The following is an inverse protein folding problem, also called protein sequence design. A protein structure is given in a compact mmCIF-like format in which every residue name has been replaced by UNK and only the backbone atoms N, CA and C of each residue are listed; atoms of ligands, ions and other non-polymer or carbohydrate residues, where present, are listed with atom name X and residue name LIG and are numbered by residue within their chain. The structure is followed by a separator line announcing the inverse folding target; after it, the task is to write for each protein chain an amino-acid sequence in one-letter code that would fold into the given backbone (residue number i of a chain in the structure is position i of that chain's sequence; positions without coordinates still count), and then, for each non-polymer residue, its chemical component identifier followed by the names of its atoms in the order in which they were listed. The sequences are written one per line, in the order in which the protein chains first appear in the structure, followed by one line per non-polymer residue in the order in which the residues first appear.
data_IF_514454039519
#
_entry.id   IF_514454039519
#
_cell.length_a   1.000
_cell.length_b   1.000
_cell.length_c   1.000
_cell.angle_alpha   90.00
_cell.angle_beta   90.00
_cell.angle_gamma   90.00
#
_symmetry.space_group_name_H-M   'P 1'
#
loop_
_entity.id
_entity.type
_entity.pdbx_description
1 polymer ?
#
# COMPACT_ATOMS: atom_id res chain seq x y z
N UNK A 1 -34.49 -21.61 20.42
CA UNK A 1 -34.96 -20.54 20.41
C UNK A 1 -33.96 -20.27 19.25
N UNK A 2 -34.25 -19.01 18.49
CA UNK A 2 -33.92 -18.23 17.35
C UNK A 2 -32.69 -17.52 17.92
N UNK A 3 -31.36 -17.53 17.17
CA UNK A 3 -30.05 -17.30 17.66
C UNK A 3 -29.47 -16.04 16.36
N UNK A 4 -28.49 -14.72 16.85
CA UNK A 4 -28.17 -14.15 15.95
C UNK A 4 -26.68 -14.81 16.52
N UNK A 5 -26.04 -14.24 15.37
CA UNK A 5 -24.77 -13.73 14.81
C UNK A 5 -23.99 -12.72 13.98
N UNK A 6 -23.11 -12.08 14.85
CA UNK A 6 -22.32 -11.02 13.76
C UNK A 6 -20.99 -11.61 13.37
N UNK A 7 -21.29 -11.59 11.73
CA UNK A 7 -20.06 -12.19 11.07
C UNK A 7 -19.23 -11.20 9.90
N UNK A 8 -17.94 -10.89 10.49
CA UNK A 8 -17.15 -9.86 9.28
C UNK A 8 -18.15 -8.74 9.55
N UNK A 9 -17.52 -7.88 8.32
CA UNK A 9 -18.20 -6.33 8.25
C UNK A 9 -19.71 -6.44 7.43
N UNK A 10 -20.44 -5.87 8.24
CA UNK A 10 -22.02 -5.50 7.80
C UNK A 10 -22.80 -6.40 7.33
N UNK A 11 -22.97 -7.79 8.47
CA UNK A 11 -23.22 -9.00 7.85
C UNK A 11 -24.08 -9.27 8.91
N UNK A 12 -24.96 -9.67 9.11
CA UNK A 12 -26.02 -10.32 9.91
C UNK A 12 -26.02 -11.57 9.86
N UNK A 13 -26.05 -12.71 10.60
CA UNK A 13 -26.63 -13.94 9.93
C UNK A 13 -27.53 -14.90 11.66
N UNK A 14 -28.49 -14.95 10.88
CA UNK A 14 -29.71 -15.47 11.57
C UNK A 14 -29.99 -17.06 11.49
N UNK A 15 -30.22 -17.74 12.65
CA UNK A 15 -30.32 -19.27 13.10
C UNK A 15 -31.56 -19.23 13.30
N UNK A 16 -32.57 -20.35 12.52
CA UNK A 16 -34.44 -20.15 12.60
C UNK A 16 -34.27 -21.16 14.24
N UNK A 17 -35.07 -21.43 14.31
CA UNK A 17 -35.72 -22.10 15.22
C UNK A 17 -35.38 -23.79 14.92
N UNK A 18 -34.99 -24.40 15.48
CA UNK A 18 -34.78 -26.24 15.38
C UNK A 18 -33.88 -26.37 13.87
N UNK A 19 -33.00 -25.30 13.44
CA UNK A 19 -32.85 -25.34 12.26
C UNK A 19 -33.78 -25.84 10.47
N UNK A 20 -35.03 -25.01 11.20
CA UNK A 20 -35.89 -24.93 9.87
C UNK A 20 -35.85 -24.45 8.68
N UNK A 21 -35.64 -25.15 7.59
CA UNK A 21 -35.24 -24.43 6.43
C UNK A 21 -36.21 -23.80 5.28
N UNK A 22 -36.22 -23.17 4.86
CA UNK A 22 -37.07 -22.55 3.98
C UNK A 22 -38.33 -21.82 4.18
N UNK A 23 -37.55 -21.10 5.43
CA UNK A 23 -38.88 -19.73 5.90
C UNK A 23 -38.46 -18.55 5.21
N UNK A 24 -39.60 -17.88 5.73
CA UNK A 24 -39.64 -16.15 5.48
C UNK A 24 -38.84 -16.14 6.51
N UNK A 25 -37.72 -15.38 6.76
CA UNK A 25 -36.92 -14.53 7.15
C UNK A 25 -36.65 -13.33 7.33
N UNK A 26 -36.87 -12.49 8.30
CA UNK A 26 -37.24 -11.23 7.95
C UNK A 26 -37.66 -10.27 9.47
N UNK A 27 -36.90 -8.88 9.22
CA UNK A 27 -36.31 -8.42 10.34
C UNK A 27 -36.87 -7.15 9.98
N UNK A 28 -37.15 -6.00 11.13
CA UNK A 28 -37.49 -4.20 11.28
C UNK A 28 -36.05 -4.19 12.02
N UNK A 29 -35.31 -2.93 11.51
CA UNK A 29 -34.39 -1.90 12.77
C UNK A 29 -34.81 -0.63 12.73
N UNK A 30 -34.47 -0.54 14.03
CA UNK A 30 -34.84 0.36 14.48
C UNK A 30 -33.26 1.64 14.50
N UNK A 31 -32.93 2.75 13.84
CA UNK A 31 -31.70 3.32 13.70
C UNK A 31 -31.27 4.26 15.21
N UNK A 32 -30.20 4.78 15.40
CA UNK A 32 -29.58 5.75 16.37
C UNK A 32 -29.73 7.07 16.45
N UNK A 33 -30.72 7.34 15.18
CA UNK A 33 -31.77 8.86 15.49
C UNK A 33 -32.51 9.22 16.63
N UNK A 34 -32.96 10.10 16.37
CA UNK A 34 -33.75 10.88 17.60
C UNK A 34 -34.72 12.19 16.86
N UNK A 35 -35.56 11.49 16.87
CA UNK A 35 -36.67 9.68 17.10
C UNK A 35 -35.95 8.75 16.50
N UNK A 36 -35.56 7.78 16.89
CA UNK A 36 -35.34 6.18 16.23
C UNK A 36 -36.24 6.28 14.63
N UNK A 37 -35.41 5.96 13.99
CA UNK A 37 -36.32 5.74 12.42
C UNK A 37 -36.44 4.13 12.15
N UNK A 38 -37.25 3.66 12.10
CA UNK A 38 -37.72 2.24 12.07
C UNK A 38 -37.78 2.08 10.07
N UNK A 39 -37.00 0.81 9.51
CA UNK A 39 -36.33 0.56 8.57
C UNK A 39 -37.71 -0.43 8.32
N UNK A 40 -37.68 -0.06 6.69
CA UNK A 40 -38.90 -1.54 5.82
C UNK A 40 -38.32 -2.59 6.22
N UNK A 41 -39.08 -3.73 5.80
CA UNK A 41 -39.27 -4.98 6.55
C UNK A 41 -37.74 -5.81 5.34
N UNK A 42 -36.89 -5.57 6.42
CA UNK A 42 -35.72 -6.52 5.34
C UNK A 42 -35.92 -7.71 5.27
N UNK A 43 -35.48 -8.58 4.31
CA UNK A 43 -35.57 -10.11 4.30
C UNK A 43 -34.45 -10.90 3.90
N UNK A 44 -33.98 -11.83 4.92
CA UNK A 44 -32.85 -12.41 5.11
C UNK A 44 -32.63 -13.54 4.11
N UNK A 45 -31.83 -14.23 3.01
CA UNK A 45 -30.96 -15.30 2.26
C UNK A 45 -31.32 -16.40 3.23
N UNK A 46 -31.75 -17.29 2.91
CA UNK A 46 -31.49 -18.84 3.52
C UNK A 46 -29.95 -18.87 2.68
N UNK A 47 -28.81 -19.68 3.74
CA UNK A 47 -27.47 -20.34 3.12
C UNK A 47 -27.48 -21.40 2.88
N UNK A 48 -27.93 -22.25 3.98
CA UNK A 48 -28.10 -23.95 4.58
C UNK A 48 -28.58 -24.05 5.98
N UNK A 49 -29.34 -25.25 5.87
CA UNK A 49 -29.15 -25.73 7.23
C UNK A 49 -30.18 -24.77 8.32
N UNK A 50 -31.00 -23.87 7.55
CA UNK A 50 -31.75 -23.19 8.55
C UNK A 50 -30.95 -21.63 8.77
N UNK A 51 -29.73 -21.37 8.12
CA UNK A 51 -29.01 -20.50 8.68
C UNK A 51 -29.31 -19.24 7.41
N UNK A 52 -29.73 -18.25 7.70
CA UNK A 52 -29.94 -17.30 6.84
C UNK A 52 -29.41 -16.22 6.88
N UNK A 53 -28.73 -15.33 6.06
CA UNK A 53 -28.28 -13.74 6.23
C UNK A 53 -28.65 -12.55 5.79
N UNK A 54 -28.22 -11.77 6.12
CA UNK A 54 -28.15 -10.11 5.60
C UNK A 54 -27.18 -9.49 5.75
N UNK A 55 -27.15 -9.01 4.16
CA UNK A 55 -25.80 -8.33 4.15
C UNK A 55 -26.82 -6.67 3.95
N UNK A 56 -26.67 -5.99 5.08
CA UNK A 56 -26.78 -4.50 5.35
C UNK A 56 -26.00 -3.55 5.87
N UNK A 57 -26.61 -2.55 4.94
CA UNK A 57 -25.82 -1.34 4.57
C UNK A 57 -26.34 0.00 6.05
N UNK A 58 -25.52 -0.28 6.79
CA UNK A 58 -25.94 0.51 8.05
C UNK A 58 -25.99 2.03 8.04
N UNK A 59 -26.68 2.42 7.43
CA UNK A 59 -26.11 4.03 6.77
C UNK A 59 -25.96 5.71 7.86
N UNK A 60 -25.74 5.05 8.78
CA UNK A 60 -25.43 5.86 10.37
C UNK A 60 -24.75 4.86 11.38
N UNK A 61 -24.08 5.87 11.84
CA UNK A 61 -22.83 5.68 13.37
C UNK A 61 -23.84 5.38 14.69
N UNK A 62 -23.79 3.84 15.40
CA UNK A 62 -24.53 4.30 16.60
C UNK A 62 -25.01 2.60 17.12
N UNK A 63 -25.67 2.81 17.57
CA UNK A 63 -26.50 1.59 18.25
C UNK A 63 -28.04 1.17 17.57
N UNK A 64 -28.15 0.18 16.86
CA UNK A 64 -29.28 -0.13 16.31
C UNK A 64 -30.24 -1.39 17.21
N UNK A 65 -31.22 -1.30 17.11
CA UNK A 65 -32.13 -2.44 17.64
C UNK A 65 -32.68 -3.13 16.48
N UNK A 66 -33.10 -4.56 16.63
CA UNK A 66 -33.42 -5.33 15.53
C UNK A 66 -34.77 -6.24 16.32
N UNK A 67 -35.62 -6.14 15.56
CA UNK A 67 -36.73 -7.39 16.00
C UNK A 67 -36.55 -8.65 14.30
N UNK A 68 -37.03 -9.51 14.78
CA UNK A 68 -36.59 -10.75 14.12
C UNK A 68 -37.96 -11.45 13.33
N UNK A 69 -38.57 -11.80 12.68
CA UNK A 69 -39.64 -12.78 11.82
C UNK A 69 -39.03 -14.13 11.17
N UNK A 70 -40.25 -15.20 11.66
CA UNK A 70 -40.05 -16.13 11.05
C UNK A 70 -41.29 -16.67 10.60
N UNK A 71 -41.65 -16.47 8.77
CA UNK A 71 -42.85 -16.53 8.18
C UNK A 71 -44.10 -15.67 9.23
N UNK A 72 -43.27 -14.66 9.14
CA UNK A 72 -44.17 -13.32 10.29
C UNK A 72 -44.23 -13.25 11.99
N UNK A 73 -44.18 -14.10 12.15
CA UNK A 73 -44.03 -14.64 13.50
C UNK A 73 -42.71 -14.10 14.38
N UNK A 74 -42.75 -13.08 15.61
CA UNK A 74 -41.93 -12.66 16.37
C UNK A 74 -41.09 -13.70 16.79
N UNK A 75 -39.41 -13.93 16.47
CA UNK A 75 -39.00 -15.04 17.60
C UNK A 75 -37.93 -14.39 18.12
N UNK A 76 -37.03 -13.91 17.71
CA UNK A 76 -36.17 -12.60 18.51
C UNK A 76 -35.46 -11.22 18.30
N UNK A 77 -35.03 -10.63 19.26
CA UNK A 77 -34.58 -9.43 19.10
C UNK A 77 -33.25 -9.09 19.64
N UNK A 78 -32.44 -7.96 18.54
CA UNK A 78 -31.03 -7.80 18.52
C UNK A 78 -30.73 -6.66 18.71
N UNK A 79 -29.57 -6.42 19.29
CA UNK A 79 -28.97 -4.91 19.19
C UNK A 79 -27.63 -4.99 18.51
N UNK A 80 -27.22 -4.23 18.09
CA UNK A 80 -25.85 -4.36 17.07
C UNK A 80 -25.42 -2.70 16.86
N UNK A 81 -24.34 -2.67 17.63
CA UNK A 81 -23.09 -1.77 17.42
C UNK A 81 -22.40 -1.40 16.29
N UNK A 82 -22.93 -0.39 15.86
CA UNK A 82 -21.67 0.32 13.99
C UNK A 82 -21.22 1.19 14.28
N UNK A 83 -19.73 0.84 14.46
CA UNK A 83 -18.82 1.97 14.34
C UNK A 83 -18.18 1.74 13.36
N UNK A 84 -17.49 3.11 13.00
CA UNK A 84 -16.40 3.11 11.98
C UNK A 84 -15.82 1.98 11.91
N UNK A 85 -15.46 1.42 11.02
CA UNK A 85 -14.16 0.90 10.60
C UNK A 85 -12.79 1.29 11.25
N UNK A 86 -12.64 1.04 12.25
CA UNK A 86 -11.08 1.64 12.46
C UNK A 86 -10.08 1.62 11.73
N UNK A 87 -9.31 2.78 11.12
CA UNK A 87 -9.23 3.07 9.76
C UNK A 87 -7.72 2.45 9.77
N UNK A 88 -8.18 1.34 9.32
CA UNK A 88 -7.12 0.52 8.56
C UNK A 88 -5.84 0.76 7.91
N UNK A 89 -4.85 1.23 8.63
CA UNK A 89 -3.66 1.58 7.85
C UNK A 89 -3.25 3.23 7.73
N UNK A 90 -4.52 4.62 7.88
CA UNK A 90 -4.65 5.66 7.49
C UNK A 90 -3.03 6.14 8.41
N UNK A 91 -3.05 5.93 9.44
CA UNK A 91 -2.15 7.10 10.51
C UNK A 91 -0.43 6.16 10.04
N UNK A 92 -0.12 4.93 9.48
CA UNK A 92 0.62 4.29 9.34
C UNK A 92 1.30 4.66 7.74
N UNK A 93 0.23 4.60 7.19
CA UNK A 93 0.15 5.20 5.37
C UNK A 93 1.29 6.37 5.85
N UNK A 94 0.54 7.61 6.29
CA UNK A 94 1.21 8.67 6.74
C UNK A 94 2.72 8.93 7.06
N UNK A 95 2.57 7.72 7.90
CA UNK A 95 4.17 7.68 8.66
C UNK A 95 5.26 6.88 8.11
N UNK A 96 4.47 5.84 7.36
CA UNK A 96 5.82 5.15 6.18
C UNK A 96 5.94 6.20 5.07
N UNK A 97 4.51 6.95 4.63
CA UNK A 97 5.81 7.92 3.62
C UNK A 97 6.47 8.98 3.92
N UNK A 98 6.00 9.43 5.52
CA UNK A 98 7.02 9.96 5.98
C UNK A 98 8.57 9.63 6.36
N UNK A 99 8.88 8.34 6.11
CA UNK A 99 9.71 7.45 6.09
C UNK A 99 10.43 7.13 4.80
N UNK A 100 9.71 6.88 4.00
CA UNK A 100 10.59 6.54 2.41
C UNK A 100 10.51 7.86 1.65
N UNK A 101 9.66 9.39 2.09
CA UNK A 101 10.26 10.62 1.27
C UNK A 101 11.33 11.00 1.98
N UNK A 102 11.88 11.00 3.14
CA UNK A 102 12.80 11.13 3.96
C UNK A 102 13.97 10.69 3.40
N UNK A 103 14.07 9.85 2.76
CA UNK A 103 15.29 8.96 2.23
C UNK A 103 16.41 9.55 1.59
N UNK A 104 17.69 10.10 2.21
CA UNK A 104 18.46 10.83 1.69
C UNK A 104 18.63 10.19 0.17
N UNK A 105 18.78 11.83 -1.16
CA UNK A 105 18.99 11.50 -2.04
C UNK A 105 20.45 11.17 -2.73
N UNK A 106 20.63 9.66 -2.64
CA UNK A 106 21.47 9.06 -3.14
C UNK A 106 21.93 8.61 -4.76
N UNK A 107 22.99 8.46 -4.95
CA UNK A 107 23.41 7.72 -6.24
C UNK A 107 22.23 6.13 -6.14
N UNK A 108 21.72 6.09 -7.33
CA UNK A 108 20.38 5.08 -7.33
C UNK A 108 21.01 3.96 -8.05
N UNK A 109 20.65 2.61 -7.75
CA UNK A 109 20.67 1.59 -8.25
C UNK A 109 19.80 1.62 -9.59
N UNK A 110 20.55 0.99 -10.76
CA UNK A 110 19.66 0.55 -11.92
C UNK A 110 19.24 2.84 -12.59
N UNK A 111 19.72 3.71 -12.06
CA UNK A 111 19.22 4.65 -12.63
C UNK A 111 20.80 5.87 -13.27
N UNK A 112 20.36 6.17 -14.22
CA UNK A 112 21.32 6.88 -14.93
C UNK A 112 22.21 8.02 -13.97
N UNK A 113 23.32 8.15 -14.31
CA UNK A 113 24.17 8.99 -12.89
C UNK A 113 24.25 10.31 -14.41
N UNK A 114 23.82 11.32 -14.59
CA UNK A 114 24.28 12.08 -15.54
C UNK A 114 25.85 13.19 -14.36
N UNK A 115 26.45 13.94 -15.40
CA UNK A 115 27.41 14.50 -15.31
C UNK A 115 27.98 14.39 -13.48
N UNK A 116 28.42 12.68 -13.50
CA UNK A 116 29.20 12.81 -12.55
C UNK A 116 30.42 13.31 -12.62
N UNK A 117 31.39 14.29 -11.95
CA UNK A 117 32.16 15.28 -12.02
C UNK A 117 33.60 14.70 -11.44
N UNK A 118 34.38 14.78 -11.98
CA UNK A 118 36.13 14.45 -11.17
C UNK A 118 37.09 15.46 -11.91
N UNK A 119 37.91 15.12 -10.70
CA UNK A 119 39.10 16.23 -11.38
C UNK A 119 40.36 15.64 -11.79
N UNK A 120 40.95 15.58 -12.83
CA UNK A 120 42.04 14.96 -13.07
C UNK A 120 43.51 16.28 -13.07
N UNK A 121 44.71 15.50 -12.61
CA UNK A 121 45.65 16.12 -12.36
C UNK A 121 46.91 15.65 -12.93
N UNK A 122 48.16 16.68 -13.45
CA UNK A 122 49.27 16.10 -14.22
C UNK A 122 49.63 14.86 -12.66
N UNK A 123 50.28 13.78 -13.24
CA UNK A 123 51.16 13.05 -12.99
C UNK A 123 52.30 13.53 -12.43
N UNK A 124 53.05 14.43 -12.97
CA UNK A 124 54.34 15.07 -12.55
C UNK A 124 54.42 16.05 -11.86
N UNK A 125 53.53 16.30 -10.88
CA UNK A 125 53.31 17.27 -9.74
C UNK A 125 51.91 16.84 -8.36
N UNK A 126 51.06 16.22 -9.48
CA UNK A 126 49.61 15.41 -8.82
C UNK A 126 48.84 17.00 -8.34
N UNK A 127 49.13 17.89 -9.03
CA UNK A 127 48.35 18.78 -8.72
C UNK A 127 47.55 19.97 -9.82
N UNK A 128 48.63 19.92 -10.71
CA UNK A 128 48.26 20.83 -11.66
C UNK A 128 47.35 20.30 -12.64
N UNK A 129 46.18 21.24 -13.27
CA UNK A 129 45.29 20.92 -13.85
C UNK A 129 45.82 20.18 -14.98
N UNK A 130 44.99 18.93 -15.30
CA UNK A 130 45.43 17.72 -16.85
C UNK A 130 44.31 18.28 -17.48
N UNK A 131 44.41 19.50 -18.18
CA UNK A 131 43.33 20.08 -19.32
C UNK A 131 43.67 19.85 -20.67
N UNK A 132 42.77 19.46 -21.36
CA UNK A 132 42.75 18.78 -22.78
C UNK A 132 43.59 17.64 -23.39
N UNK A 133 43.31 16.68 -22.25
CA UNK A 133 43.28 15.47 -22.09
C UNK A 133 42.03 14.61 -22.24
N UNK A 134 42.89 13.49 -22.75
CA UNK A 134 42.00 12.02 -23.53
C UNK A 134 41.78 11.36 -22.27
N UNK A 135 41.09 11.38 -21.55
CA UNK A 135 40.71 10.54 -20.36
C UNK A 135 39.40 9.80 -21.15
N UNK A 136 40.15 7.91 -20.05
CA UNK A 136 39.03 7.20 -20.53
C UNK A 136 38.58 6.84 -19.29
N UNK A 137 37.25 6.11 -18.87
CA UNK A 137 36.41 5.64 -18.11
C UNK A 137 36.47 4.04 -18.13
N UNK A 138 37.03 3.51 -16.32
CA UNK A 138 36.18 2.02 -16.90
C UNK A 138 35.58 2.12 -15.43
N UNK A 139 34.31 0.80 -15.69
CA UNK A 139 33.78 0.51 -14.32
C UNK A 139 33.56 -0.69 -13.63
N UNK A 140 33.65 -0.77 -12.66
CA UNK A 140 33.99 -2.48 -11.77
C UNK A 140 32.75 -2.53 -10.89
N UNK A 141 31.87 -3.33 -11.48
CA UNK A 141 30.27 -3.80 -11.28
C UNK A 141 30.51 -5.16 -10.06
N UNK A 142 30.28 -4.81 -8.72
CA UNK A 142 30.07 -5.88 -7.72
C UNK A 142 31.19 -6.63 -7.53
N UNK A 143 32.84 -5.66 -7.90
CA UNK A 143 34.32 -6.52 -7.57
C UNK A 143 34.73 -7.06 -8.76
N UNK A 144 33.88 -7.25 -9.98
CA UNK A 144 34.28 -7.60 -11.21
C UNK A 144 35.37 -6.62 -12.24
N UNK A 145 36.08 -7.24 -12.79
CA UNK A 145 36.93 -6.72 -13.54
C UNK A 145 36.35 -5.17 -14.26
N UNK A 146 37.43 -4.44 -14.54
CA UNK A 146 37.25 -2.97 -15.09
C UNK A 146 36.62 -2.97 -16.67
N UNK A 147 36.20 -2.62 -16.45
CA UNK A 147 35.65 -2.58 -18.35
C UNK A 147 34.96 -1.02 -18.97
N UNK A 148 34.99 -0.94 -20.14
CA UNK A 148 35.27 0.24 -20.90
C UNK A 148 34.14 0.91 -20.19
N UNK A 149 33.43 2.21 -19.94
CA UNK A 149 32.50 3.01 -19.98
C UNK A 149 31.75 2.82 -20.93
N UNK A 150 30.57 2.80 -21.39
CA UNK A 150 29.95 3.34 -22.77
C UNK A 150 29.52 4.64 -23.41
N UNK A 151 29.56 5.24 -22.51
CA UNK A 151 29.89 6.48 -22.72
C UNK A 151 31.41 7.78 -22.54
N UNK A 152 31.38 8.40 -23.48
CA UNK A 152 32.81 9.12 -23.23
C UNK A 152 32.69 10.33 -22.04
N UNK A 153 33.90 9.99 -21.82
CA UNK A 153 34.10 11.29 -20.61
C UNK A 153 34.56 12.66 -21.52
N UNK A 154 33.76 13.81 -20.80
CA UNK A 154 34.20 14.90 -21.59
C UNK A 154 34.64 15.99 -21.00
N UNK A 155 35.40 16.59 -21.23
CA UNK A 155 36.30 17.97 -20.66
C UNK A 155 35.28 19.18 -19.92
N UNK A 156 35.35 19.61 -18.98
CA UNK A 156 34.61 20.65 -18.51
C UNK A 156 35.32 22.04 -18.63
N UNK A 157 36.53 21.80 -17.67
CA UNK A 157 37.36 23.18 -17.59
C UNK A 157 38.46 23.22 -16.72
N UNK A 158 39.33 23.51 -16.48
CA UNK A 158 40.39 23.16 -15.75
C UNK A 158 40.44 22.39 -15.02
N UNK A 159 41.06 20.87 -16.21
CA UNK A 159 41.39 19.86 -15.62
C UNK A 159 39.78 19.00 -14.86
N UNK A 160 38.31 19.79 -14.87
CA UNK A 160 37.39 18.78 -14.59
C UNK A 160 36.74 18.15 -15.60
N UNK A 161 36.31 17.27 -15.44
CA UNK A 161 35.57 16.24 -16.61
C UNK A 161 34.61 15.90 -16.06
N UNK A 162 33.82 15.07 -17.10
CA UNK A 162 32.04 14.95 -16.72
C UNK A 162 32.19 13.48 -16.84
N UNK A 163 31.42 12.61 -16.69
CA UNK A 163 30.87 11.50 -17.60
C UNK A 163 29.35 10.80 -17.10
N UNK A 164 28.89 10.90 -17.94
CA UNK A 164 27.48 10.20 -18.12
C UNK A 164 27.19 8.62 -17.92
N UNK A 165 26.89 8.14 -16.55
CA UNK A 165 26.53 6.78 -16.72
C UNK A 165 25.83 6.41 -16.96
N UNK A 166 25.40 5.34 -17.67
CA UNK A 166 23.48 4.77 -18.00
C UNK A 166 23.43 4.09 -16.65
N UNK A 167 21.71 3.55 -16.89
CA UNK A 167 21.49 2.55 -16.05
C UNK A 167 22.00 1.54 -15.80
N UNK A 168 22.63 0.56 -17.36
CA UNK A 168 22.97 -0.68 -16.99
C UNK A 168 24.59 -0.49 -16.47
N UNK A 169 24.94 0.95 -16.29
CA UNK A 169 26.14 0.73 -16.02
C UNK A 169 26.18 0.55 -14.06
N UNK A 170 25.03 1.71 -13.73
CA UNK A 170 24.11 2.17 -12.29
C UNK A 170 23.70 0.90 -11.77
N UNK A 171 23.64 -0.79 -12.42
CA UNK A 171 22.51 -1.79 -12.07
C UNK A 171 23.69 -2.65 -11.44
N UNK A 172 24.47 -2.66 -10.21
CA UNK A 172 25.26 -2.76 -9.00
C UNK A 172 24.85 -2.42 -7.56
N UNK A 173 25.42 -3.31 -6.80
CA UNK A 173 25.44 -2.71 -5.77
C UNK A 173 26.73 -1.92 -5.14
N UNK A 174 27.80 -2.30 -6.24
CA UNK A 174 28.96 -1.62 -5.65
C UNK A 174 29.28 -0.95 -6.92
N UNK A 175 29.84 -0.01 -6.95
CA UNK A 175 30.48 0.62 -8.37
C UNK A 175 31.81 1.21 -7.93
N UNK A 176 32.78 1.05 -9.05
CA UNK A 176 34.05 1.38 -8.66
C UNK A 176 34.30 2.44 -9.98
N UNK A 177 34.69 3.20 -10.20
CA UNK A 177 35.50 3.66 -11.32
C UNK A 177 36.46 3.84 -11.42
N UNK A 178 37.29 4.01 -12.73
CA UNK A 178 38.86 3.90 -13.05
C UNK A 178 38.94 5.23 -13.71
N UNK A 179 39.79 6.19 -13.79
CA UNK A 179 39.86 7.21 -14.97
C UNK A 179 41.47 7.25 -15.20
N UNK A 180 41.88 7.43 -16.57
CA UNK A 180 42.82 6.84 -17.17
C UNK A 180 43.80 8.20 -17.96
#
# INVERSE_FOLDING_TARGET
MAELYTTGVNRIVYRSVGFATGLTVTAHFWSPATPPVRSGLQTFTEVELGLYRLDYNFASLGTYFGLFYETAVATTSGVFRVTELAPEAGGNIAAIKAKTDNLPSGVAKNVALNNLMFTMVLSADGRSPATGKTVVAQISKDGAAFVNCALAVAEVSSGWYKINLQAAEMNADIVALKFT
#
